data_IF_583541765327
#
_entry.id   IF_583541765327
#
_cell.length_a   1.000
_cell.length_b   1.000
_cell.length_c   1.000
_cell.angle_alpha   90.00
_cell.angle_beta   90.00
_cell.angle_gamma   90.00
#
_symmetry.space_group_name_H-M   'P 1'
#
loop_
_entity.id
_entity.type
_entity.pdbx_description
1 polymer ?
#
# COMPACT_ATOMS: atom_id res chain seq x y z
N UNK A 1 0.19 -5.04 -27.64
CA UNK A 1 1.15 -5.65 -26.84
C UNK A 1 1.36 -5.89 -25.54
N UNK A 2 1.36 -6.47 -25.01
CA UNK A 2 1.55 -6.40 -22.80
C UNK A 2 2.69 -7.05 -22.57
N UNK A 3 3.63 -6.14 -21.97
CA UNK A 3 4.82 -6.05 -21.57
C UNK A 3 4.85 -5.96 -20.04
N UNK A 4 5.35 -6.78 -19.44
CA UNK A 4 5.80 -7.45 -18.32
C UNK A 4 7.02 -7.39 -17.91
N UNK A 5 7.37 -6.41 -16.83
CA UNK A 5 8.68 -6.85 -16.35
C UNK A 5 9.06 -6.63 -15.16
N UNK A 6 9.34 -8.02 -14.56
CA UNK A 6 9.70 -7.97 -13.13
C UNK A 6 11.51 -7.95 -12.64
N UNK A 7 11.76 -7.54 -11.46
CA UNK A 7 13.00 -7.37 -10.85
C UNK A 7 13.88 -7.25 -12.14
N UNK A 8 13.92 -5.87 -12.73
CA UNK A 8 14.71 -5.61 -14.49
C UNK A 8 16.38 -5.88 -13.30
N UNK A 9 17.33 -5.93 -13.72
CA UNK A 9 18.70 -5.79 -13.60
C UNK A 9 18.74 -3.96 -13.98
N UNK A 10 19.82 -3.07 -13.35
CA UNK A 10 20.32 -1.85 -14.08
C UNK A 10 20.12 -1.73 -15.08
N UNK A 11 21.09 -2.53 -15.79
CA UNK A 11 21.40 -2.74 -17.49
C UNK A 11 20.54 -2.84 -17.84
N UNK A 12 19.89 -3.80 -17.99
CA UNK A 12 17.80 -4.42 -18.57
C UNK A 12 17.59 -2.80 -18.62
N UNK A 13 17.47 -2.45 -17.41
CA UNK A 13 16.60 -0.97 -17.14
C UNK A 13 17.32 0.03 -18.17
N UNK A 14 18.64 0.18 -18.58
CA UNK A 14 19.11 1.52 -19.00
C UNK A 14 18.84 0.96 -20.57
N UNK A 15 18.76 -0.03 -21.11
CA UNK A 15 18.60 -0.51 -22.81
C UNK A 15 17.14 -0.31 -22.95
N UNK A 16 16.60 -0.56 -22.29
CA UNK A 16 15.08 -0.49 -22.50
C UNK A 16 14.86 1.30 -22.39
N UNK A 17 15.42 1.80 -21.31
CA UNK A 17 14.83 3.22 -21.33
C UNK A 17 15.75 3.91 -22.98
N UNK A 18 16.91 3.48 -23.14
CA UNK A 18 17.11 3.85 -24.82
C UNK A 18 16.68 3.14 -26.01
N UNK A 19 16.16 1.95 -25.97
CA UNK A 19 15.52 1.96 -27.05
C UNK A 19 14.04 2.81 -27.04
N UNK A 20 13.34 2.68 -25.61
CA UNK A 20 12.14 3.60 -25.98
C UNK A 20 12.25 4.96 -26.43
N UNK A 21 13.14 5.53 -26.00
CA UNK A 21 14.02 6.69 -26.63
C UNK A 21 13.88 6.91 -27.69
N UNK A 22 14.54 5.99 -28.53
CA UNK A 22 14.88 5.67 -29.91
C UNK A 22 13.46 5.77 -30.77
N UNK A 23 12.67 4.84 -29.78
CA UNK A 23 11.25 4.76 -31.02
C UNK A 23 10.17 5.81 -30.11
N UNK A 24 10.40 6.70 -29.41
CA UNK A 24 9.44 7.88 -28.95
C UNK A 24 8.55 8.00 -29.65
N UNK A 25 8.73 8.24 -31.16
CA UNK A 25 7.37 8.57 -32.33
C UNK A 25 6.36 7.45 -32.86
N UNK A 26 6.63 5.92 -32.06
CA UNK A 26 5.76 5.22 -32.36
C UNK A 26 5.56 4.23 -30.71
N UNK A 27 6.05 4.94 -29.49
CA UNK A 27 5.73 4.55 -28.23
C UNK A 27 5.02 5.46 -27.50
N UNK A 28 4.13 5.03 -27.38
CA UNK A 28 2.83 5.88 -26.30
C UNK A 28 2.92 4.66 -25.45
N UNK A 29 3.47 5.77 -24.00
CA UNK A 29 3.45 4.87 -22.96
C UNK A 29 1.80 4.87 -22.24
N UNK A 30 1.17 4.10 -21.99
CA UNK A 30 0.03 3.86 -21.45
C UNK A 30 0.02 3.47 -20.72
N UNK A 31 -0.08 4.38 -19.02
CA UNK A 31 0.05 4.45 -17.62
C UNK A 31 -1.59 3.94 -17.15
N UNK A 32 -1.34 2.37 -16.59
CA UNK A 32 -2.35 2.10 -16.37
C UNK A 32 -3.25 2.83 -14.86
N UNK A 33 -3.93 3.82 -14.62
CA UNK A 33 -4.35 4.66 -13.53
C UNK A 33 -5.72 3.73 -12.88
N UNK A 34 -5.01 2.35 -12.31
CA UNK A 34 -6.09 1.33 -11.85
C UNK A 34 -5.27 1.35 -10.55
N UNK A 35 -6.22 1.79 -9.33
CA UNK A 35 -5.53 1.06 -7.88
C UNK A 35 -5.56 -0.29 -7.96
N UNK A 36 -4.16 -1.24 -7.57
CA UNK A 36 -3.31 -2.23 -7.36
C UNK A 36 -3.60 -1.85 -5.44
N UNK A 37 -3.11 -3.17 -5.29
CA UNK A 37 -2.96 -3.52 -3.68
C UNK A 37 -1.68 -2.59 -3.13
N UNK A 38 -1.22 -2.67 -4.18
CA UNK A 38 0.58 -2.36 -3.85
C UNK A 38 0.42 -0.54 -3.72
N UNK A 39 -0.55 0.24 -4.90
CA UNK A 39 -0.47 1.54 -5.30
C UNK A 39 -1.77 2.00 -3.49
N UNK A 40 -2.10 0.88 -3.77
CA UNK A 40 -3.32 1.38 -2.17
C UNK A 40 -2.48 1.14 -1.02
N UNK A 41 -2.03 0.27 -0.71
CA UNK A 41 -0.93 0.21 0.39
C UNK A 41 0.44 1.41 0.41
N UNK A 42 0.52 2.26 -0.65
CA UNK A 42 1.70 2.71 -0.71
C UNK A 42 0.62 4.47 -0.25
N UNK A 43 -0.24 4.43 -1.08
CA UNK A 43 -1.72 5.52 -0.57
C UNK A 43 -1.85 5.22 1.32
N UNK A 44 -2.06 4.36 1.24
CA UNK A 44 -3.14 4.03 3.23
C UNK A 44 -1.34 4.74 3.63
N UNK A 45 0.01 4.25 3.50
CA UNK A 45 1.02 4.59 3.83
C UNK A 45 1.56 5.78 4.28
N UNK A 46 1.22 6.65 3.33
CA UNK A 46 1.07 7.79 3.29
C UNK A 46 -0.06 9.03 3.65
N UNK A 47 -0.85 8.61 4.46
CA UNK A 47 -2.21 9.01 4.93
C UNK A 47 -1.67 9.17 6.30
N UNK A 48 -1.98 10.36 6.98
CA UNK A 48 -2.47 10.67 8.69
C UNK A 48 -3.03 9.45 9.03
N UNK A 49 -3.13 8.94 10.35
CA UNK A 49 -3.97 8.15 11.38
C UNK A 49 -5.07 8.00 11.13
N UNK A 50 -5.81 10.00 10.97
CA UNK A 50 -7.22 9.82 11.30
C UNK A 50 -7.71 9.78 9.71
N UNK A 51 -7.26 10.05 8.71
CA UNK A 51 -7.69 9.60 7.00
C UNK A 51 -7.81 8.45 6.94
N UNK A 52 -6.57 7.39 7.12
CA UNK A 52 -6.80 5.98 7.89
C UNK A 52 -7.78 5.43 8.01
N UNK A 53 -8.11 5.80 9.38
CA UNK A 53 -9.58 5.71 10.03
C UNK A 53 -10.57 5.50 8.90
N UNK A 54 -10.72 6.93 8.32
CA UNK A 54 -11.66 6.76 7.65
C UNK A 54 -11.66 5.91 6.56
N UNK A 55 -10.57 5.49 5.44
CA UNK A 55 -10.76 4.49 4.73
C UNK A 55 -10.97 3.17 5.31
N UNK A 56 -10.39 2.79 6.52
CA UNK A 56 -10.50 1.49 7.07
C UNK A 56 -12.13 0.85 7.26
N UNK A 57 -12.66 1.80 8.06
CA UNK A 57 -14.21 1.97 8.46
C UNK A 57 -14.99 2.09 7.32
N UNK A 58 -14.39 2.38 6.13
CA UNK A 58 -15.16 2.87 5.05
C UNK A 58 -15.13 1.19 4.59
N UNK A 59 -13.82 0.74 4.42
CA UNK A 59 -13.37 -0.96 4.08
C UNK A 59 -14.58 -1.92 4.98
N UNK A 60 -14.61 -1.67 6.59
CA UNK A 60 -15.08 -2.18 7.06
C UNK A 60 -16.31 -2.49 7.05
N UNK A 61 -17.27 -1.56 6.48
CA UNK A 61 -18.83 -1.13 6.58
C UNK A 61 -18.97 -1.11 4.89
N UNK A 62 -18.24 -2.49 4.26
CA UNK A 62 -18.58 -2.43 2.72
C UNK A 62 -18.84 -1.48 1.92
N UNK A 63 -17.58 -0.32 2.18
CA UNK A 63 -17.18 0.95 1.03
C UNK A 63 -17.86 1.25 1.62
N UNK A 64 -18.73 2.15 2.56
CA UNK A 64 -19.48 3.54 3.30
C UNK A 64 -19.27 2.96 4.91
N UNK A 65 -18.96 4.43 5.38
CA UNK A 65 -18.65 5.23 6.34
C UNK A 65 -19.84 5.93 6.62
N UNK A 66 -20.54 6.17 7.66
CA UNK A 66 -21.38 7.66 7.98
C UNK A 66 -20.24 8.46 8.61
N UNK A 67 -20.70 9.76 8.78
CA UNK A 67 -20.23 11.01 9.85
C UNK A 67 -20.47 10.55 11.19
N UNK A 68 -21.27 10.11 11.42
CA UNK A 68 -21.84 9.89 12.90
C UNK A 68 -20.88 8.57 13.25
N UNK A 69 -20.60 7.47 12.68
CA UNK A 69 -19.58 6.85 13.40
C UNK A 69 -18.02 7.36 13.38
N UNK A 70 -17.97 8.39 12.39
CA UNK A 70 -16.56 9.02 12.22
C UNK A 70 -16.35 10.21 13.66
N UNK A 71 -17.21 10.99 13.98
CA UNK A 71 -17.24 12.03 14.98
C UNK A 71 -16.96 11.01 16.27
N UNK A 72 -16.15 11.64 16.77
CA UNK A 72 -15.26 11.13 18.26
C UNK A 72 -15.71 12.63 18.81
N UNK A 73 -16.99 12.07 20.13
CA UNK A 73 -17.86 13.23 20.81
C UNK A 73 -18.29 14.20 20.27
N UNK A 74 -19.14 13.86 19.27
CA UNK A 74 -19.86 15.00 18.37
C UNK A 74 -19.15 16.43 17.47
N UNK A 75 -17.46 16.37 17.71
CA UNK A 75 -16.53 16.76 17.01
C UNK A 75 -16.65 17.37 15.36
N UNK A 76 -16.54 18.20 14.92
CA UNK A 76 -17.21 18.20 13.55
C UNK A 76 -16.05 17.62 12.48
N UNK A 77 -16.27 17.20 11.30
CA UNK A 77 -15.74 16.54 9.96
C UNK A 77 -15.14 17.56 9.33
N UNK A 78 -15.69 18.82 9.37
CA UNK A 78 -14.35 20.13 8.75
C UNK A 78 -13.12 19.83 8.50
N UNK A 79 -12.94 19.68 7.54
CA UNK A 79 -11.42 19.30 7.09
C UNK A 79 -11.23 17.88 6.97
N UNK A 80 -11.52 16.81 7.05
CA UNK A 80 -10.83 15.36 7.16
C UNK A 80 -10.57 14.89 5.85
N UNK A 81 -12.02 15.14 4.85
CA UNK A 81 -11.44 15.19 3.61
C UNK A 81 -9.91 15.85 2.57
N UNK A 82 -9.70 16.94 3.24
CA UNK A 82 -8.17 17.37 3.11
C UNK A 82 -6.93 16.48 2.63
N UNK A 83 -6.55 15.59 3.39
CA UNK A 83 -5.27 14.25 3.74
C UNK A 83 -5.82 13.68 2.47
N UNK A 84 -6.83 13.54 2.46
CA UNK A 84 -7.34 12.23 1.60
C UNK A 84 -6.60 12.80 0.09
N UNK A 85 -6.99 14.42 -0.51
CA UNK A 85 -6.93 14.50 -1.89
C UNK A 85 -5.18 14.70 -1.27
N UNK A 86 -4.71 15.80 -0.47
CA UNK A 86 -3.39 15.89 -0.46
C UNK A 86 -2.52 14.66 -0.77
N UNK A 87 -2.67 13.85 -0.36
CA UNK A 87 -2.18 12.48 -0.63
C UNK A 87 -1.90 11.95 -2.33
N UNK A 88 -3.09 12.07 -2.72
CA UNK A 88 -3.73 11.62 -4.03
C UNK A 88 -2.02 12.71 -4.69
N UNK A 89 -2.69 13.78 -5.04
CA UNK A 89 -1.81 14.76 -5.19
C UNK A 89 -0.14 14.75 -4.99
N UNK A 90 0.10 14.56 -4.16
CA UNK A 90 1.43 14.41 -3.34
C UNK A 90 1.83 13.46 -4.13
N UNK A 91 1.40 11.70 -4.44
CA UNK A 91 1.66 10.70 -4.86
C UNK A 91 1.91 11.02 -6.13
N UNK A 92 0.80 11.65 -6.67
CA UNK A 92 1.23 12.19 -8.53
C UNK A 92 2.78 12.93 -8.55
N UNK A 93 2.69 13.71 -7.32
CA UNK A 93 3.84 14.76 -8.00
C UNK A 93 5.31 14.08 -7.79
N UNK A 94 5.35 12.70 -6.91
CA UNK A 94 6.21 12.01 -6.74
C UNK A 94 6.54 11.24 -7.61
N UNK A 95 5.46 11.05 -8.65
CA UNK A 95 5.91 9.83 -9.56
C UNK A 95 4.78 8.20 -9.25
N UNK A 96 4.38 8.15 -8.20
CA UNK A 96 3.95 7.28 -7.23
C UNK A 96 2.57 6.23 -7.97
N UNK A 97 1.83 7.24 -8.56
CA UNK A 97 0.97 6.67 -9.63
C UNK A 97 0.84 7.78 -11.19
N UNK A 98 0.23 7.37 -12.14
CA UNK A 98 0.15 8.53 -13.14
C UNK A 98 -1.22 9.45 -12.57
N UNK A 99 -1.05 10.75 -13.57
CA UNK A 99 -2.15 11.14 -14.33
C UNK A 99 -3.41 10.73 -13.84
N UNK A 100 -4.62 11.71 -13.59
CA UNK A 100 -5.92 11.11 -13.93
C UNK A 100 -6.15 10.02 -12.80
N UNK A 101 -5.12 9.78 -11.58
CA UNK A 101 -5.42 8.65 -10.69
C UNK A 101 -6.84 8.78 -9.84
N UNK A 102 -7.79 7.99 -10.02
CA UNK A 102 -9.12 7.56 -9.41
C UNK A 102 -8.59 8.71 -8.04
N UNK A 103 -10.14 9.19 -7.50
CA UNK A 103 -9.94 9.45 -6.05
C UNK A 103 -10.19 7.79 -5.53
N UNK A 104 -9.78 7.18 -4.35
CA UNK A 104 -10.22 5.63 -4.09
C UNK A 104 -11.46 6.14 -3.11
N UNK A 105 -11.66 7.10 -2.63
CA UNK A 105 -12.48 7.98 -1.39
C UNK A 105 -13.43 8.40 -1.38
N UNK A 106 -14.46 9.26 -1.64
CA UNK A 106 -15.14 9.97 -2.19
C UNK A 106 -16.01 10.77 -0.97
N UNK A 107 -16.25 11.80 -0.35
CA UNK A 107 -17.35 12.34 0.73
C UNK A 107 -19.02 12.26 0.12
N UNK A 108 -19.17 12.02 0.72
CA UNK A 108 -21.28 11.98 0.73
C UNK A 108 -21.95 12.90 0.98
N UNK A 109 -22.79 13.46 0.62
CA UNK A 109 -23.81 14.30 0.64
C UNK A 109 -24.68 15.43 0.16
N UNK A 110 -25.15 16.12 0.51
CA UNK A 110 -26.29 16.89 -0.21
C UNK A 110 -24.97 18.26 -0.70
N UNK A 111 -24.43 18.57 -0.80
CA UNK A 111 -23.46 19.80 -1.11
C UNK A 111 -23.05 20.74 0.16
N UNK A 112 -22.62 21.76 -0.50
CA UNK A 112 -22.34 22.30 0.59
C UNK A 112 -21.98 22.78 1.88
N UNK A 113 -20.85 21.65 2.05
CA UNK A 113 -20.02 21.37 2.70
C UNK A 113 -20.60 20.65 4.01
N UNK A 114 -21.51 19.91 3.29
CA UNK A 114 -22.41 19.07 4.37
C UNK A 114 -22.00 17.27 4.09
N UNK A 115 -21.10 16.90 4.99
CA UNK A 115 -21.26 15.49 4.95
C UNK A 115 -21.43 14.31 5.49
N UNK A 116 -22.28 13.41 4.88
CA UNK A 116 -22.82 12.40 6.02
C UNK A 116 -22.18 10.96 5.62
N UNK A 117 -20.76 11.23 5.28
CA UNK A 117 -20.09 10.16 5.09
C UNK A 117 -19.37 10.03 3.83
N UNK A 118 -18.69 8.95 3.97
CA UNK A 118 -17.36 8.64 2.94
C UNK A 118 -17.73 7.50 2.28
N UNK A 119 -17.41 7.68 0.82
CA UNK A 119 -17.63 5.98 -0.23
C UNK A 119 -16.62 5.53 -0.43
N UNK A 120 -16.40 4.36 -0.63
CA UNK A 120 -15.17 4.16 -1.17
C UNK A 120 -15.51 3.31 -2.69
N UNK A 121 -15.69 3.61 -4.08
CA UNK A 121 -16.26 2.95 -5.15
C UNK A 121 -16.23 1.34 -4.55
N UNK A 122 -16.99 0.26 -4.93
CA UNK A 122 -17.10 -0.85 -5.15
C UNK A 122 -15.96 -1.91 -5.75
N UNK A 123 -15.48 -1.74 -7.17
CA UNK A 123 -14.29 -1.65 -7.80
C UNK A 123 -12.95 -1.73 -6.75
N UNK A 124 -13.43 -1.02 -5.88
CA UNK A 124 -11.77 -0.40 -4.96
C UNK A 124 -12.04 -1.00 -3.82
N UNK A 125 -12.93 -1.87 -3.21
CA UNK A 125 -12.91 -2.57 -1.87
C UNK A 125 -11.76 -3.36 -1.48
N UNK A 126 -12.22 -4.07 -2.39
CA UNK A 126 -11.09 -5.61 -2.13
C UNK A 126 -9.65 -5.13 -2.18
N UNK A 127 -9.55 -4.28 -2.76
CA UNK A 127 -8.20 -3.49 -3.16
C UNK A 127 -7.45 -3.01 -1.94
N UNK A 128 -8.40 -2.14 -1.24
CA UNK A 128 -7.75 -1.77 -0.83
C UNK A 128 -7.84 -2.36 1.24
N UNK A 129 -8.91 -3.44 0.94
CA UNK A 129 -8.93 -4.48 2.06
C UNK A 129 -7.87 -5.61 2.06
N UNK A 130 -7.19 -5.48 0.76
CA UNK A 130 -6.01 -6.67 0.69
C UNK A 130 -4.83 -5.79 1.10
N UNK A 131 -4.69 -4.27 0.65
CA UNK A 131 -3.65 -2.94 0.88
C UNK A 131 -3.61 -3.05 2.62
N UNK A 132 -4.93 -3.16 3.33
CA UNK A 132 -4.45 -2.65 5.06
C UNK A 132 -4.65 -4.15 5.42
N UNK A 133 -4.43 -5.20 4.98
CA UNK A 133 -4.25 -6.31 5.70
C UNK A 133 -2.51 -6.61 5.65
N UNK A 134 -2.33 -6.39 4.25
CA UNK A 134 -0.86 -7.05 4.29
C UNK A 134 0.24 -5.21 4.30
N UNK A 135 -0.75 -4.16 4.78
CA UNK A 135 0.22 -3.43 6.00
C UNK A 135 0.03 -3.47 7.20
N UNK A 136 -0.86 -3.88 7.67
CA UNK A 136 -1.01 -4.83 9.20
C UNK A 136 0.16 -5.68 9.43
N UNK A 137 -0.04 -6.49 8.62
CA UNK A 137 1.10 -7.42 8.96
C UNK A 137 2.54 -7.18 8.30
N UNK A 138 2.57 -6.16 7.90
CA UNK A 138 4.07 -5.95 7.63
C UNK A 138 4.45 -5.42 8.80
N UNK A 139 3.78 -4.38 9.48
CA UNK A 139 3.86 -4.46 10.66
C UNK A 139 3.85 -4.57 12.14
N UNK A 140 3.17 -5.69 12.07
CA UNK A 140 3.16 -6.62 13.26
C UNK A 140 4.52 -7.21 13.18
N UNK A 141 4.98 -8.06 11.45
CA UNK A 141 6.36 -8.30 11.56
C UNK A 141 7.33 -7.73 11.80
N UNK A 142 7.30 -6.86 11.43
CA UNK A 142 8.40 -5.68 11.84
C UNK A 142 8.66 -5.22 13.18
N UNK A 143 7.98 -4.94 14.06
CA UNK A 143 7.67 -4.93 15.53
C UNK A 143 8.32 -6.29 15.86
N UNK A 144 7.82 -7.74 15.48
CA UNK A 144 8.33 -8.96 15.79
C UNK A 144 9.81 -9.14 15.82
N UNK A 145 10.35 -8.83 14.30
CA UNK A 145 11.57 -8.62 13.59
C UNK A 145 13.01 -7.65 14.67
N UNK A 146 12.14 -6.51 15.06
CA UNK A 146 12.93 -5.97 15.66
C UNK A 146 12.92 -6.10 17.45
N UNK A 147 12.08 -6.91 18.16
CA UNK A 147 11.85 -7.40 19.32
C UNK A 147 12.78 -8.54 19.11
N UNK A 148 12.54 -9.74 18.41
CA UNK A 148 13.19 -11.14 18.73
C UNK A 148 14.91 -11.20 17.35
N UNK A 149 14.88 -10.29 16.77
CA UNK A 149 16.44 -10.05 15.89
C UNK A 149 16.41 -11.63 14.95
N UNK A 150 17.47 -11.87 14.87
CA UNK A 150 18.44 -13.03 14.53
C UNK A 150 17.98 -13.45 12.94
N UNK A 151 17.35 -14.50 12.25
CA UNK A 151 17.45 -14.66 10.84
C UNK A 151 15.92 -15.10 10.81
N UNK A 152 15.49 -15.00 9.36
CA UNK A 152 13.45 -14.81 9.44
C UNK A 152 13.74 -15.52 7.82
N UNK A 153 13.04 -17.02 7.67
CA UNK A 153 12.61 -17.26 6.46
C UNK A 153 11.40 -17.39 6.41
N UNK A 154 9.92 -17.60 5.73
CA UNK A 154 8.80 -17.45 5.84
C UNK A 154 8.17 -18.73 6.67
N UNK A 155 8.62 -19.49 6.83
CA UNK A 155 8.01 -20.22 8.33
C UNK A 155 8.12 -19.58 9.87
N UNK A 156 9.35 -19.22 10.05
CA UNK A 156 9.27 -18.49 11.13
C UNK A 156 8.41 -16.57 11.15
N UNK A 157 8.21 -16.60 9.63
CA UNK A 157 7.54 -15.35 9.56
C UNK A 157 5.71 -15.96 10.39
N UNK A 158 5.36 -16.47 9.19
CA UNK A 158 4.14 -17.50 9.45
C UNK A 158 3.71 -17.75 11.17
N UNK A 159 5.42 -18.08 12.02
CA UNK A 159 4.46 -18.57 13.08
C UNK A 159 4.22 -17.07 13.59
N UNK A 160 5.60 -16.28 13.37
CA UNK A 160 5.19 -15.04 14.57
C UNK A 160 3.90 -14.28 13.96
N UNK A 161 3.56 -14.17 13.06
CA UNK A 161 2.33 -13.64 12.51
C UNK A 161 0.79 -14.13 12.86
N UNK A 162 0.91 -15.48 13.47
CA UNK A 162 0.03 -16.36 13.99
C UNK A 162 0.09 -16.41 15.29
N UNK A 163 1.02 -16.17 15.52
CA UNK A 163 1.49 -15.49 17.20
C UNK A 163 0.74 -14.05 17.64
N UNK A 164 0.61 -13.14 16.57
CA UNK A 164 -0.31 -11.92 16.98
C UNK A 164 -1.60 -12.01 16.14
N UNK A 165 -2.03 -13.40 16.33
CA UNK A 165 -3.58 -13.18 15.57
C UNK A 165 -3.54 -13.23 14.12
N UNK A 166 -2.77 -13.17 13.55
CA UNK A 166 -2.77 -13.16 11.95
C UNK A 166 -2.38 -14.87 11.13
N UNK A 167 -3.35 -15.12 10.40
CA UNK A 167 -3.34 -16.32 9.90
C UNK A 167 -3.00 -16.30 8.28
N UNK A 168 -1.92 -16.42 8.01
CA UNK A 168 -1.53 -16.13 5.84
C UNK A 168 -0.61 -17.36 6.15
N UNK A 169 -0.36 -17.95 4.36
CA UNK A 169 0.28 -18.31 3.88
C UNK A 169 1.64 -18.39 3.55
N UNK A 170 2.30 -18.87 2.96
CA UNK A 170 3.78 -19.21 2.30
C UNK A 170 3.87 -18.13 1.61
N UNK A 171 3.03 -17.66 0.63
CA UNK A 171 2.96 -17.06 -0.42
C UNK A 171 3.36 -15.24 0.01
N UNK A 172 2.07 -14.98 0.98
CA UNK A 172 2.13 -13.62 1.52
C UNK A 172 3.38 -13.54 2.80
N UNK A 173 3.72 -14.52 3.22
CA UNK A 173 4.61 -14.41 4.20
C UNK A 173 5.90 -13.46 3.86
N UNK A 174 5.93 -14.71 2.21
CA UNK A 174 7.58 -14.03 1.40
C UNK A 174 7.32 -12.93 1.11
N UNK A 175 6.20 -12.15 0.67
CA UNK A 175 6.02 -11.07 -0.24
C UNK A 175 6.09 -9.49 1.19
N UNK A 176 5.16 -9.95 2.57
CA UNK A 176 5.27 -9.28 3.81
C UNK A 176 7.36 -9.14 3.63
N UNK A 177 7.95 -10.37 3.88
CA UNK A 177 9.34 -10.40 4.25
C UNK A 177 9.93 -9.53 2.89
N UNK A 178 9.49 -9.56 1.68
CA UNK A 178 10.47 -9.23 0.62
C UNK A 178 10.17 -7.78 0.93
N UNK A 179 9.02 -7.02 1.42
CA UNK A 179 8.65 -5.69 1.64
C UNK A 179 9.43 -4.97 2.85
N UNK A 180 9.40 -5.42 3.65
CA UNK A 180 10.66 -5.20 5.02
C UNK A 180 11.39 -5.10 4.60
N UNK A 181 12.40 -6.01 3.92
CA UNK A 181 13.36 -6.18 3.61
C UNK A 181 14.13 -4.61 2.34
N UNK A 182 12.98 -4.47 1.68
CA UNK A 182 12.77 -3.30 1.10
C UNK A 182 12.80 -1.99 2.06
N UNK A 183 12.29 -2.31 3.39
CA UNK A 183 13.14 -0.57 4.11
C UNK A 183 14.43 -0.62 4.72
N UNK A 184 15.29 -1.71 4.46
CA UNK A 184 16.38 -1.88 5.04
C UNK A 184 16.34 -2.26 6.11
N UNK A 185 15.80 -2.83 7.02
CA UNK A 185 14.84 -3.25 8.11
C UNK A 185 15.59 -5.08 8.34
N UNK A 186 15.82 -5.72 7.02
CA UNK A 186 16.20 -7.11 7.08
C UNK A 186 16.83 -6.98 6.18
N UNK A 187 18.07 -7.41 5.65
CA UNK A 187 18.50 -8.14 4.16
C UNK A 187 18.79 -9.57 4.33
N UNK A 188 18.39 -9.53 2.21
CA UNK A 188 18.59 -11.03 2.18
C UNK A 188 19.78 -11.61 2.27
N UNK A 189 20.09 -12.97 2.99
CA UNK A 189 21.63 -13.41 3.13
C UNK A 189 21.52 -14.73 2.30
N UNK A 190 20.72 -14.87 1.41
CA UNK A 190 20.97 -16.27 0.72
C UNK A 190 20.16 -16.11 -0.93
N UNK A 191 21.29 -16.02 -1.82
CA UNK A 191 20.22 -15.36 -3.25
C UNK A 191 19.11 -16.03 -3.73
N UNK A 192 19.27 -17.89 -3.04
CA UNK A 192 17.80 -18.50 -3.53
C UNK A 192 16.89 -18.28 -2.80
N UNK A 193 17.07 -18.52 -1.61
CA UNK A 193 16.15 -18.82 -0.88
C UNK A 193 15.48 -17.18 0.03
N UNK A 194 14.67 -17.06 0.51
CA UNK A 194 13.76 -16.61 1.16
C UNK A 194 14.20 -16.56 2.83
N UNK A 195 15.49 -15.93 2.65
CA UNK A 195 16.43 -16.15 3.75
C UNK A 195 16.58 -14.77 4.24
N UNK A 196 16.04 -14.13 5.18
CA UNK A 196 16.74 -12.67 5.79
C UNK A 196 17.30 -12.78 7.17
N UNK A 197 17.95 -11.46 7.45
CA UNK A 197 18.80 -11.61 9.30
C UNK A 197 18.93 -9.65 9.09
N UNK A 198 18.08 -9.24 10.36
CA UNK A 198 18.17 -8.09 10.65
C UNK A 198 19.42 -7.40 10.28
N UNK A 199 19.51 -6.42 9.53
CA UNK A 199 20.47 -5.40 9.72
C UNK A 199 21.48 -4.97 10.47
N UNK A 200 20.88 -4.61 11.80
CA UNK A 200 21.83 -3.98 13.16
C UNK A 200 22.18 -5.01 13.93
N UNK A 201 22.77 -6.45 13.75
CA UNK A 201 22.83 -7.60 13.89
C UNK A 201 24.68 -8.23 13.74
N UNK A 202 25.35 -6.94 13.50
CA UNK A 202 27.07 -6.99 13.47
C UNK A 202 27.38 -7.55 14.78
#
# INVERSE_FOLDING_TARGET
MKLIIEDPTPEFHEQLLSLLADHAAYVEIQTDATWTPDRASLYWNSLPPRAQRILREAVLHNGFVSADLLREDGKSLRGHSGPLNSALERGFRKGWWPDGMRSPIQPQGPGFGQVVGYRIPDDLIEVFEEAIVDTTHQSALAEVIDSEGGTWDPARAIQALRREGHIVDAKRARAVLRRIAATGLIVKTDGTAAIYRRTNEQ
#
